data_IF_633956819122
#
_entry.id   IF_633956819122
#
_cell.length_a   1.000
_cell.length_b   1.000
_cell.length_c   1.000
_cell.angle_alpha   90.00
_cell.angle_beta   90.00
_cell.angle_gamma   90.00
#
_symmetry.space_group_name_H-M   'P 1'
#
loop_
_entity.id
_entity.type
_entity.pdbx_description
1 polymer ?
#
# COMPACT_ATOMS: atom_id res chain seq x y z
N UNK A 1 -2.54 18.47 -13.59
CA UNK A 1 -1.13 17.62 -12.95
C UNK A 1 0.09 17.43 -13.54
N UNK A 2 1.04 17.23 -13.67
CA UNK A 2 1.67 16.64 -14.57
C UNK A 2 1.56 15.26 -13.95
N UNK A 3 1.66 14.76 -15.18
CA UNK A 3 2.25 13.11 -15.48
C UNK A 3 3.00 12.56 -16.40
N UNK A 4 3.93 11.58 -15.97
CA UNK A 4 4.97 10.60 -16.55
C UNK A 4 4.42 9.45 -16.85
N UNK A 5 4.15 8.75 -17.50
CA UNK A 5 3.64 6.73 -17.95
C UNK A 5 4.95 6.30 -18.40
N UNK A 6 5.18 5.39 -17.54
CA UNK A 6 5.93 4.51 -18.32
C UNK A 6 5.06 2.44 -18.11
N UNK A 7 5.42 2.33 -19.91
CA UNK A 7 4.86 1.17 -19.93
C UNK A 7 5.31 -0.26 -18.96
N UNK A 8 4.95 -1.14 -18.75
CA UNK A 8 5.85 -1.93 -18.26
C UNK A 8 5.03 -3.62 -19.29
N UNK A 9 5.81 -4.65 -19.22
CA UNK A 9 5.83 -5.91 -20.04
C UNK A 9 6.17 -6.50 -18.62
N UNK A 10 5.26 -6.70 -17.86
CA UNK A 10 5.29 -7.55 -16.69
C UNK A 10 5.39 -9.48 -17.17
N UNK A 11 6.15 -10.13 -16.61
CA UNK A 11 6.00 -11.74 -16.75
C UNK A 11 4.69 -12.32 -16.42
N UNK A 12 4.32 -13.53 -16.88
CA UNK A 12 3.32 -14.05 -16.69
C UNK A 12 2.96 -14.62 -14.63
N UNK A 13 1.74 -14.44 -14.26
CA UNK A 13 1.33 -14.63 -13.24
C UNK A 13 1.98 -15.95 -12.58
N UNK A 14 2.24 -16.75 -13.36
CA UNK A 14 2.18 -18.40 -13.40
C UNK A 14 4.05 -18.19 -13.19
N UNK A 15 4.74 -17.25 -14.72
CA UNK A 15 6.47 -17.44 -14.16
C UNK A 15 6.70 -16.28 -12.59
N UNK A 16 6.09 -15.58 -11.91
CA UNK A 16 5.68 -14.99 -10.95
C UNK A 16 5.72 -16.07 -10.02
N UNK A 17 4.75 -16.54 -9.79
CA UNK A 17 4.57 -17.20 -9.21
C UNK A 17 5.98 -18.42 -8.96
N UNK A 18 6.51 -18.97 -9.84
CA UNK A 18 7.48 -19.91 -9.49
C UNK A 18 8.78 -19.41 -9.01
N UNK A 19 8.95 -17.95 -9.29
CA UNK A 19 9.94 -16.89 -9.23
C UNK A 19 10.19 -17.00 -7.50
N UNK A 20 8.45 -16.20 -7.39
CA UNK A 20 8.93 -16.00 -5.70
C UNK A 20 8.57 -17.45 -4.80
N UNK A 21 9.18 -18.40 -5.12
CA UNK A 21 9.09 -19.95 -4.15
C UNK A 21 9.90 -19.82 -3.45
N UNK A 22 11.03 -19.94 -4.34
CA UNK A 22 12.69 -20.05 -3.46
C UNK A 22 12.90 -18.81 -2.34
N UNK A 23 12.84 -17.92 -3.30
CA UNK A 23 12.55 -16.44 -2.01
C UNK A 23 11.55 -16.56 -0.62
N UNK A 24 10.98 -16.90 -0.72
CA UNK A 24 9.78 -17.70 0.38
C UNK A 24 10.47 -18.13 0.89
N UNK A 25 10.43 -20.01 0.68
CA UNK A 25 10.86 -20.41 1.18
C UNK A 25 12.25 -21.01 1.90
N UNK A 26 13.36 -19.96 1.51
CA UNK A 26 14.21 -19.69 2.25
C UNK A 26 14.10 -18.41 3.45
N UNK A 27 12.83 -17.91 3.68
CA UNK A 27 12.40 -17.01 4.43
C UNK A 27 11.17 -17.57 5.67
N UNK A 28 10.41 -18.57 4.91
CA UNK A 28 9.71 -19.09 5.51
C UNK A 28 9.71 -20.43 5.30
N UNK A 29 9.13 -20.82 6.99
CA UNK A 29 9.39 -22.92 6.99
C UNK A 29 8.22 -23.17 6.40
N UNK A 30 6.98 -22.45 6.14
CA UNK A 30 6.19 -22.81 5.50
C UNK A 30 6.00 -21.84 4.44
N UNK A 31 5.71 -22.05 3.03
CA UNK A 31 5.09 -21.15 2.11
C UNK A 31 4.58 -22.14 0.80
N UNK A 32 3.70 -21.06 0.20
CA UNK A 32 2.65 -21.49 -1.28
C UNK A 32 2.74 -20.02 -1.74
N UNK A 33 3.17 -20.47 -3.31
CA UNK A 33 3.17 -19.22 -4.29
C UNK A 33 2.36 -20.09 -5.31
N UNK A 34 0.74 -19.55 -6.13
CA UNK A 34 0.30 -20.46 -6.75
C UNK A 34 -0.37 -18.98 -7.83
N UNK A 35 -1.06 -19.66 -9.07
CA UNK A 35 -2.10 -18.73 -9.40
C UNK A 35 -2.96 -19.34 -9.45
N UNK A 36 -4.36 -18.66 -8.96
CA UNK A 36 -5.92 -18.49 -8.53
C UNK A 36 -6.49 -18.28 -8.80
N UNK A 37 -8.07 -18.28 -9.28
CA UNK A 37 -8.86 -17.64 -9.43
C UNK A 37 -9.18 -16.69 -8.05
N UNK A 38 -9.35 -15.24 -8.16
CA UNK A 38 -10.01 -14.34 -7.12
C UNK A 38 -10.70 -14.56 -6.54
N UNK A 39 -10.57 -14.81 -4.98
CA UNK A 39 -11.93 -14.79 -4.28
C UNK A 39 -12.55 -13.46 -3.97
N UNK A 40 -14.03 -13.38 -3.73
CA UNK A 40 -14.55 -12.18 -3.83
C UNK A 40 -13.99 -11.20 -2.61
N UNK A 41 -13.62 -10.70 -2.90
CA UNK A 41 -12.49 -10.06 -1.85
C UNK A 41 -13.58 -8.92 -1.42
N UNK A 42 -15.07 -8.84 -1.65
CA UNK A 42 -15.64 -7.56 -0.68
C UNK A 42 -15.75 -8.51 0.59
N UNK A 43 -15.68 -9.85 0.27
CA UNK A 43 -15.91 -10.44 1.83
C UNK A 43 -14.89 -10.32 2.74
N UNK A 44 -15.32 -11.27 3.80
CA UNK A 44 -14.83 -11.07 5.20
C UNK A 44 -13.58 -12.23 4.54
N UNK A 45 -12.49 -12.07 5.00
CA UNK A 45 -11.92 -10.98 5.97
C UNK A 45 -11.31 -9.60 5.41
N UNK A 46 -11.20 -9.55 3.72
CA UNK A 46 -10.98 -8.90 3.35
C UNK A 46 -11.97 -7.44 3.18
N UNK A 47 -13.39 -7.23 3.11
CA UNK A 47 -13.89 -6.16 2.64
C UNK A 47 -13.33 -4.89 1.67
N UNK A 48 -13.03 -5.64 0.82
CA UNK A 48 -13.10 -4.66 -0.47
C UNK A 48 -13.70 -3.96 -1.24
N UNK A 49 -13.79 -2.81 -1.66
CA UNK A 49 -14.74 -2.01 -2.40
C UNK A 49 -14.86 -3.14 -3.99
N UNK A 50 -14.39 -3.22 -4.67
CA UNK A 50 -13.99 -4.34 -5.62
C UNK A 50 -14.26 -6.15 -5.42
N UNK A 51 -14.83 -6.83 -6.05
CA UNK A 51 -14.59 -8.21 -5.92
C UNK A 51 -13.28 -8.61 -6.21
N UNK A 52 -12.72 -8.21 -7.02
CA UNK A 52 -11.26 -8.70 -7.11
C UNK A 52 -10.36 -7.57 -7.72
N UNK A 53 -9.00 -8.34 -8.54
CA UNK A 53 -7.75 -7.24 -8.46
C UNK A 53 -7.58 -7.17 -10.29
N UNK A 54 -8.35 -7.53 -11.00
CA UNK A 54 -8.22 -7.93 -12.38
C UNK A 54 -8.82 -7.17 -13.68
N UNK A 55 -8.01 -6.94 -14.53
CA UNK A 55 -8.59 -6.12 -15.68
C UNK A 55 -8.18 -4.77 -15.39
N UNK A 56 -6.87 -4.38 -16.32
CA UNK A 56 -6.59 -3.36 -17.03
C UNK A 56 -5.71 -2.25 -16.15
N UNK A 57 -4.64 -3.30 -15.36
CA UNK A 57 -3.86 -3.44 -13.97
C UNK A 57 -3.02 -2.24 -14.00
N UNK A 58 -3.01 -0.82 -13.46
CA UNK A 58 -2.02 0.48 -13.48
C UNK A 58 -1.56 0.25 -12.06
N UNK A 59 -0.66 1.24 -11.47
CA UNK A 59 0.16 1.57 -10.57
C UNK A 59 0.17 3.17 -10.81
N UNK A 60 -0.04 3.94 -9.97
CA UNK A 60 0.17 5.39 -9.61
C UNK A 60 0.73 5.43 -8.18
N UNK A 61 2.20 6.39 -8.38
CA UNK A 61 2.81 6.92 -7.86
C UNK A 61 2.99 8.56 -7.69
N UNK A 62 1.62 8.93 -6.62
CA UNK A 62 1.59 10.52 -6.66
C UNK A 62 2.10 11.44 -5.46
N UNK A 63 3.03 12.49 -5.78
CA UNK A 63 3.68 13.17 -5.26
C UNK A 63 4.69 12.57 -4.58
N UNK A 64 4.69 12.74 -2.74
CA UNK A 64 5.97 12.03 -2.32
C UNK A 64 6.76 12.09 -0.91
N UNK A 65 7.84 11.74 -0.47
CA UNK A 65 8.25 12.46 0.24
C UNK A 65 8.73 13.35 0.49
N UNK A 66 9.16 14.46 -0.73
CA UNK A 66 9.91 15.66 -0.67
C UNK A 66 8.45 16.68 -0.25
N UNK A 67 7.06 15.99 -0.37
CA UNK A 67 6.05 16.86 0.34
C UNK A 67 5.89 16.95 1.49
N UNK A 68 6.48 15.95 2.00
CA UNK A 68 6.56 16.39 4.16
C UNK A 68 7.62 16.63 4.53
N UNK A 69 8.97 16.19 3.79
CA UNK A 69 10.28 17.01 4.06
C UNK A 69 10.91 18.01 3.31
N UNK A 70 11.26 19.17 3.43
CA UNK A 70 11.89 19.45 4.83
C UNK A 70 10.58 20.36 5.60
N UNK A 71 9.55 20.82 5.13
CA UNK A 71 8.04 21.54 5.18
C UNK A 71 7.18 20.93 4.54
N UNK A 72 6.00 19.87 5.29
CA UNK A 72 4.72 19.86 4.70
C UNK A 72 4.42 20.60 3.93
N UNK A 73 3.58 20.65 2.43
CA UNK A 73 2.97 21.16 1.60
C UNK A 73 1.73 21.03 1.80
N UNK A 74 0.98 21.69 2.37
CA UNK A 74 -0.09 21.78 2.93
C UNK A 74 -0.99 21.85 1.96
N UNK A 75 -1.02 22.40 0.39
CA UNK A 75 -1.86 22.65 -0.62
C UNK A 75 -1.16 21.41 -1.54
N UNK A 76 -0.46 20.45 -1.83
CA UNK A 76 -0.75 19.03 -2.11
C UNK A 76 -1.64 18.57 -1.88
N UNK A 77 -3.00 18.76 -2.59
CA UNK A 77 -4.17 17.80 -2.11
C UNK A 77 -4.64 17.30 -3.56
N UNK A 78 -5.20 15.88 -3.02
CA UNK A 78 -5.52 15.64 -4.41
C UNK A 78 -7.34 14.88 -4.30
N UNK A 79 -8.02 14.36 -5.00
CA UNK A 79 -9.05 13.32 -4.69
C UNK A 79 -8.89 12.05 -5.59
N UNK A 80 -9.23 10.83 -5.02
CA UNK A 80 -8.76 9.88 -5.37
C UNK A 80 -10.16 9.40 -6.99
N UNK A 81 -10.71 9.90 -7.29
CA UNK A 81 -11.38 9.95 -8.48
C UNK A 81 -10.48 11.15 -9.79
N UNK A 82 -9.88 12.12 -9.21
CA UNK A 82 -9.35 13.03 -10.19
C UNK A 82 -7.87 12.20 -10.53
N UNK A 83 -7.31 11.15 -9.59
CA UNK A 83 -6.31 10.52 -9.79
C UNK A 83 -6.57 9.23 -10.92
N UNK A 84 -7.60 8.83 -10.46
CA UNK A 84 -8.18 7.53 -11.28
C UNK A 84 -8.21 8.21 -12.75
N UNK A 85 -8.83 9.04 -12.68
CA UNK A 85 -8.47 9.89 -14.43
C UNK A 85 -8.18 10.37 -15.07
N UNK A 86 -6.19 11.02 -14.22
CA UNK A 86 -5.18 10.98 -14.29
C UNK A 86 -4.64 9.40 -14.78
N UNK A 87 -4.74 8.38 -14.32
CA UNK A 87 -4.12 7.27 -14.39
C UNK A 87 -4.99 6.12 -15.84
N UNK A 88 -5.95 6.88 -16.49
CA UNK A 88 -6.40 7.21 -17.71
C UNK A 88 -7.36 5.79 -17.01
N UNK A 89 -8.26 5.44 -16.33
CA UNK A 89 -9.06 4.28 -15.79
C UNK A 89 -10.62 4.57 -16.37
N UNK A 90 -10.88 3.76 -16.84
CA UNK A 90 -12.39 3.38 -17.12
C UNK A 90 -13.38 4.33 -15.83
N UNK A 91 -14.13 5.30 -16.68
CA UNK A 91 -15.04 5.79 -15.43
C UNK A 91 -16.50 4.82 -15.39
N UNK A 92 -16.42 3.98 -16.24
CA UNK A 92 -17.44 2.99 -16.21
C UNK A 92 -17.52 2.39 -14.94
N UNK A 93 -16.34 1.54 -14.58
CA UNK A 93 -16.01 0.33 -13.65
C UNK A 93 -14.56 0.15 -13.14
N UNK A 94 -14.19 0.74 -12.01
CA UNK A 94 -12.94 0.13 -11.37
C UNK A 94 -13.08 0.40 -9.79
N UNK A 95 -11.86 0.34 -9.14
CA UNK A 95 -11.14 0.70 -7.72
C UNK A 95 -9.73 0.93 -7.85
N UNK A 96 -9.73 1.50 -6.90
CA UNK A 96 -8.17 1.91 -6.15
C UNK A 96 -8.21 1.33 -5.06
N UNK A 97 -6.70 0.68 -4.45
CA UNK A 97 -6.18 0.67 -3.35
C UNK A 97 -4.65 0.51 -2.88
N UNK A 98 -4.30 0.82 -2.11
CA UNK A 98 -3.09 1.29 -1.19
C UNK A 98 -2.38 2.02 -0.19
N UNK A 99 -1.60 3.01 -0.10
CA UNK A 99 -1.38 3.07 0.97
C UNK A 99 -1.38 5.13 0.48
N UNK A 100 -0.96 5.84 1.78
CA UNK A 100 -0.72 7.80 1.36
C UNK A 100 -0.99 8.13 2.50
N UNK A 101 -0.76 9.51 2.53
CA UNK A 101 -1.32 10.42 3.52
C UNK A 101 -2.74 10.99 3.13
N UNK A 102 -3.77 10.92 4.72
CA UNK A 102 -5.13 10.75 4.69
C UNK A 102 -5.37 12.67 4.04
N UNK A 103 -6.79 12.76 3.95
CA UNK A 103 -7.23 14.00 4.11
C UNK A 103 -6.86 15.01 4.85
N UNK A 104 -5.68 15.71 5.53
CA UNK A 104 -5.86 16.48 6.82
C UNK A 104 -6.90 18.06 6.93
N UNK A 105 -7.29 18.00 5.30
CA UNK A 105 -7.74 19.49 5.30
C UNK A 105 -9.45 19.11 6.02
N UNK A 106 -9.43 17.67 5.66
CA UNK A 106 -10.80 16.93 6.11
C UNK A 106 -10.77 16.23 7.24
N UNK A 107 -10.44 15.65 7.92
CA UNK A 107 -10.23 14.96 9.25
C UNK A 107 -9.79 16.38 10.23
N UNK A 108 -9.10 17.21 9.77
CA UNK A 108 -8.65 17.98 10.90
C UNK A 108 -7.01 18.26 11.57
N UNK A 109 -6.67 17.12 11.16
CA UNK A 109 -5.26 16.74 11.55
C UNK A 109 -4.51 16.01 10.59
N UNK A 110 -3.30 15.25 10.88
CA UNK A 110 -2.72 14.49 10.03
C UNK A 110 -2.94 12.87 10.19
N UNK A 111 -3.02 12.20 8.66
CA UNK A 111 -3.48 11.07 9.48
C UNK A 111 -2.24 9.46 8.10
N UNK A 112 -2.59 8.81 8.51
CA UNK A 112 -2.73 7.39 7.18
C UNK A 112 -3.29 7.48 6.73
N UNK A 113 -3.40 6.93 5.59
CA UNK A 113 -4.83 6.67 4.67
C UNK A 113 -4.21 5.17 4.15
N UNK A 114 -5.59 3.90 4.34
CA UNK A 114 -5.32 2.93 3.48
C UNK A 114 -6.83 3.26 2.33
N UNK A 115 -6.08 3.58 1.26
CA UNK A 115 -7.56 4.16 0.00
C UNK A 115 -7.69 2.79 -0.25
N UNK A 116 -9.23 2.64 -0.59
CA UNK A 116 -9.54 1.09 -0.69
C UNK A 116 -11.48 1.74 -1.75
N UNK A 117 -11.24 1.96 -2.36
CA UNK A 117 -12.16 2.85 -3.59
C UNK A 117 -13.04 1.30 -4.55
N UNK A 118 -14.20 2.14 -4.55
CA UNK A 118 -14.75 0.94 -6.29
C UNK A 118 -15.78 1.94 -6.65
N UNK A 119 -16.03 1.73 -8.20
CA UNK A 119 -16.91 2.64 -8.61
C UNK A 119 -17.85 1.42 -10.27
N UNK A 120 -19.09 1.73 -10.73
CA UNK A 120 -19.76 1.27 -11.26
C UNK A 120 -20.45 2.98 -11.77
N UNK A 121 -19.98 2.39 -12.66
CA UNK A 121 -21.15 3.37 -14.03
C UNK A 121 -20.78 5.09 -13.99
N UNK A 122 -20.14 5.52 -12.96
CA UNK A 122 -19.32 7.02 -13.09
C UNK A 122 -18.51 7.19 -11.72
N UNK A 123 -17.57 7.91 -11.70
CA UNK A 123 -16.78 8.37 -10.95
C UNK A 123 -17.83 9.04 -9.39
N UNK A 124 -19.12 9.61 -10.14
CA UNK A 124 -19.85 10.12 -9.01
C UNK A 124 -20.44 8.76 -7.97
N UNK A 125 -20.59 8.07 -8.49
CA UNK A 125 -21.15 7.09 -7.75
C UNK A 125 -20.26 5.91 -7.56
N UNK A 126 -19.28 6.38 -6.07
CA UNK A 126 -17.57 5.59 -5.53
C UNK A 126 -18.42 5.01 -4.50
N UNK A 127 -18.05 3.68 -3.96
CA UNK A 127 -17.92 3.28 -3.03
C UNK A 127 -16.34 3.58 -2.24
N UNK A 128 -16.91 4.24 -1.00
CA UNK A 128 -15.46 4.27 -0.19
C UNK A 128 -15.35 3.13 1.03
N UNK A 129 -14.74 2.42 1.00
CA UNK A 129 -14.74 1.47 1.66
C UNK A 129 -12.39 1.73 2.49
N UNK A 130 -11.90 2.90 2.17
CA UNK A 130 -11.10 3.64 3.04
C UNK A 130 -11.38 3.62 4.14
N UNK A 131 -9.89 3.46 5.24
CA UNK A 131 -9.69 3.92 6.60
C UNK A 131 -8.55 4.81 6.41
N UNK A 132 -8.73 5.92 7.80
CA UNK A 132 -7.17 6.10 7.60
C UNK A 132 -6.93 5.89 9.82
N UNK A 133 -5.66 5.94 9.80
CA UNK A 133 -5.31 5.99 11.07
C UNK A 133 -4.88 7.45 11.29
N UNK A 134 -5.06 7.36 12.95
CA UNK A 134 -4.44 9.15 13.31
C UNK A 134 -3.95 8.73 15.07
N UNK A 135 -3.56 9.44 15.12
CA UNK A 135 -2.80 9.63 17.06
C UNK A 135 -3.86 10.72 17.95
N UNK A 136 -4.26 10.01 18.34
CA UNK A 136 -5.38 11.28 19.49
C UNK A 136 -4.70 11.96 19.94
N UNK A 137 -5.04 13.56 20.56
CA UNK A 137 -4.05 14.70 20.80
C UNK A 137 -3.98 14.83 22.10
N UNK A 138 -5.07 13.89 23.12
CA UNK A 138 -4.92 13.67 24.23
C UNK A 138 -4.37 12.67 25.28
N UNK A 139 -4.93 11.80 24.24
CA UNK A 139 -4.07 10.53 24.96
C UNK A 139 -3.04 9.88 24.21
N UNK A 140 -2.80 10.27 22.98
CA UNK A 140 -1.72 9.55 22.19
C UNK A 140 -2.50 8.14 21.65
N UNK A 141 -3.27 7.87 22.10
CA UNK A 141 -3.92 6.32 21.03
C UNK A 141 -4.03 6.76 19.94
N UNK A 142 -3.98 5.23 19.29
CA UNK A 142 -4.30 5.26 17.69
C UNK A 142 -6.20 4.98 17.52
N UNK A 143 -6.59 5.99 16.68
CA UNK A 143 -7.56 5.77 16.36
C UNK A 143 -7.84 5.19 14.73
N UNK A 144 -9.10 4.06 14.24
CA UNK A 144 -8.82 3.87 12.87
C UNK A 144 -10.62 4.12 12.15
N UNK A 145 -10.38 4.67 11.53
CA UNK A 145 -11.79 5.06 11.36
C UNK A 145 -12.00 5.17 9.77
N UNK A 146 -13.51 5.18 8.80
CA UNK A 146 -14.07 5.68 7.41
C UNK A 146 -13.62 6.82 7.44
N UNK A 147 -12.75 6.52 6.15
CA UNK A 147 -12.25 7.94 5.63
C UNK A 147 -13.92 9.01 5.36
N UNK A 148 -13.63 9.63 5.63
CA UNK A 148 -14.96 10.75 5.78
C UNK A 148 -15.46 11.44 4.06
N UNK A 149 -14.24 11.37 3.42
CA UNK A 149 -13.87 11.74 1.44
C UNK A 149 -12.89 10.97 1.03
N UNK A 150 -12.97 11.38 -0.51
CA UNK A 150 -12.35 10.58 -1.13
C UNK A 150 -10.67 11.35 -1.30
N UNK A 151 -10.78 12.47 -0.63
CA UNK A 151 -9.53 13.09 -0.42
C UNK A 151 -8.12 12.20 -0.06
N UNK A 152 -7.02 12.90 -0.28
CA UNK A 152 -5.73 12.38 -0.10
C UNK A 152 -4.64 13.87 -0.22
N UNK A 153 -3.68 13.72 0.93
CA UNK A 153 -2.49 14.53 0.37
C UNK A 153 -1.24 13.65 0.32
N UNK A 154 -0.41 15.18 0.19
CA UNK A 154 0.92 15.05 0.28
C UNK A 154 1.46 13.95 -0.56
N UNK A 155 1.51 12.60 -0.45
CA UNK A 155 1.78 11.47 -1.17
C UNK A 155 1.07 10.36 -0.87
N UNK A 156 0.73 9.52 -2.26
CA UNK A 156 0.21 8.53 -1.99
C UNK A 156 0.69 7.45 -3.30
N UNK A 157 0.15 5.89 -2.70
CA UNK A 157 0.78 5.50 -3.82
C UNK A 157 -0.73 4.11 -3.93
N UNK A 158 -1.28 3.86 -5.30
CA UNK A 158 -2.25 3.49 -5.78
C UNK A 158 -1.83 2.08 -6.46
N UNK A 159 -2.52 1.14 -6.44
CA UNK A 159 -2.79 0.21 -7.32
C UNK A 159 -4.46 0.25 -8.08
N UNK A 160 -4.81 0.44 -9.38
CA UNK A 160 -5.81 0.71 -10.02
C UNK A 160 -5.97 -0.86 -11.13
N UNK A 161 -7.25 -1.09 -10.96
CA UNK A 161 -8.08 -2.25 -11.70
C UNK A 161 -9.54 -1.63 -11.90
N UNK A 162 -9.79 -2.83 -13.29
CA UNK A 162 -11.33 -2.81 -13.49
C UNK A 162 -11.95 -3.33 -12.04
N UNK A 163 -11.01 -3.99 -11.39
CA UNK A 163 -11.72 -4.63 -9.99
C UNK A 163 -12.52 -5.95 -10.52
N UNK A 164 -12.64 -6.50 -11.31
CA UNK A 164 -13.04 -8.04 -11.98
C UNK A 164 -12.30 -8.85 -11.13
N UNK A 165 -13.07 -9.78 -11.09
CA UNK A 165 -12.59 -11.54 -10.81
C UNK A 165 -11.51 -11.58 -12.24
N UNK A 166 -10.65 -12.70 -11.59
CA UNK A 166 -9.79 -13.08 -12.70
C UNK A 166 -8.52 -14.06 -11.83
N UNK A 167 -7.66 -14.11 -12.87
CA UNK A 167 -6.43 -15.05 -11.94
C UNK A 167 -5.24 -13.65 -10.89
N UNK A 168 -5.00 -14.32 -9.92
CA UNK A 168 -4.39 -13.43 -9.03
C UNK A 168 -2.99 -14.37 -8.43
N UNK A 169 -1.93 -13.68 -8.19
CA UNK A 169 -0.82 -14.78 -7.42
C UNK A 169 -1.03 -14.63 -6.18
N UNK A 170 -1.59 -16.21 -5.38
CA UNK A 170 -2.09 -15.86 -4.10
C UNK A 170 -0.57 -16.57 -3.26
N UNK A 171 -0.34 -15.73 -2.23
CA UNK A 171 0.78 -16.08 -1.51
C UNK A 171 0.54 -16.70 -0.02
N UNK A 172 0.83 -17.71 0.40
CA UNK A 172 0.24 -18.33 2.16
C UNK A 172 2.27 -18.27 2.61
N UNK A 173 2.32 -17.45 3.78
CA UNK A 173 3.44 -17.92 4.48
C UNK A 173 3.41 -18.24 5.62
N UNK A 174 3.96 -19.32 6.68
CA UNK A 174 3.85 -19.32 7.90
C UNK A 174 5.48 -19.48 8.45
N UNK A 175 5.62 -19.11 10.32
CA UNK A 175 6.74 -19.35 10.78
C UNK A 175 8.25 -18.92 9.69
N UNK A 176 8.35 -17.28 10.00
CA UNK A 176 9.90 -17.06 9.35
C UNK A 176 10.94 -17.66 10.63
N UNK A 177 11.71 -17.80 9.42
CA UNK A 177 13.19 -18.27 9.40
C UNK A 177 14.00 -17.61 9.11
N UNK A 178 14.15 -16.88 7.77
CA UNK A 178 15.37 -15.83 7.41
C UNK A 178 15.16 -14.46 7.96
N UNK A 179 16.32 -13.87 7.73
CA UNK A 179 16.13 -12.91 7.99
C UNK A 179 15.34 -11.47 7.74
N UNK A 180 14.33 -11.32 6.48
CA UNK A 180 13.78 -10.76 5.97
C UNK A 180 12.56 -10.56 6.72
N UNK A 181 12.65 -9.62 7.70
CA UNK A 181 11.46 -9.39 8.14
C UNK A 181 9.95 -8.39 7.96
N UNK A 182 9.99 -8.15 6.30
CA UNK A 182 9.25 -7.31 6.19
C UNK A 182 8.63 -8.41 5.19
N UNK A 183 7.08 -8.71 5.04
CA UNK A 183 6.87 -9.45 3.93
C UNK A 183 6.45 -8.96 2.73
N UNK A 184 6.63 -7.55 2.60
CA UNK A 184 6.42 -7.29 1.58
C UNK A 184 7.93 -6.96 0.86
N UNK A 185 8.62 -6.42 1.85
CA UNK A 185 10.20 -6.67 1.18
C UNK A 185 10.76 -7.74 0.79
N UNK A 186 10.41 -8.84 1.46
CA UNK A 186 10.98 -10.17 0.91
C UNK A 186 10.20 -10.62 -0.65
N UNK A 187 9.24 -10.37 -1.01
CA UNK A 187 8.32 -10.57 -2.54
C UNK A 187 9.31 -9.28 -3.20
N UNK A 188 9.89 -8.30 -2.54
CA UNK A 188 10.30 -7.43 -3.53
C UNK A 188 11.68 -7.55 -3.68
N UNK A 189 12.22 -7.94 -2.87
CA UNK A 189 13.87 -8.81 -2.58
C UNK A 189 13.58 -9.62 -3.81
N UNK A 190 12.90 -10.68 -3.49
CA UNK A 190 12.46 -11.87 -4.77
C UNK A 190 12.54 -11.58 -6.33
N UNK A 191 11.37 -10.69 -6.18
CA UNK A 191 11.12 -10.06 -7.79
C UNK A 191 12.65 -9.45 -7.85
N UNK A 192 13.41 -8.46 -7.24
CA UNK A 192 14.67 -8.15 -7.72
C UNK A 192 15.54 -8.99 -8.28
N UNK A 193 15.69 -10.01 -7.24
CA UNK A 193 16.73 -10.99 -7.54
C UNK A 193 16.22 -11.71 -9.06
N UNK A 194 14.93 -11.62 -9.52
CA UNK A 194 14.68 -12.47 -10.50
C UNK A 194 14.94 -11.86 -11.95
N UNK A 195 14.13 -10.80 -11.69
CA UNK A 195 14.50 -9.52 -12.89
C UNK A 195 15.48 -8.48 -12.53
N UNK A 196 16.25 -7.98 -11.83
CA UNK A 196 17.00 -6.71 -11.59
C UNK A 196 16.62 -5.67 -12.37
N UNK A 197 17.42 -4.66 -12.16
CA UNK A 197 17.16 -3.14 -12.46
C UNK A 197 16.61 -3.27 -13.85
N UNK A 198 16.99 -4.80 -14.98
CA UNK A 198 16.59 -4.06 -16.61
C UNK A 198 15.47 -4.20 -16.64
N UNK A 199 14.22 -5.07 -15.73
CA UNK A 199 12.69 -5.48 -16.01
C UNK A 199 12.19 -4.77 -15.26
N UNK A 200 11.43 -3.94 -14.34
CA UNK A 200 11.06 -3.80 -13.09
C UNK A 200 9.49 -4.69 -13.67
N UNK A 201 9.21 -5.16 -12.53
CA UNK A 201 7.98 -5.66 -12.11
C UNK A 201 7.38 -4.94 -11.17
N UNK A 202 6.05 -4.54 -10.86
CA UNK A 202 5.04 -3.39 -10.29
C UNK A 202 4.54 -4.21 -9.82
N UNK A 203 3.79 -4.62 -8.69
CA UNK A 203 2.57 -5.85 -8.17
C UNK A 203 1.98 -4.63 -6.86
N UNK A 204 0.36 -4.46 -7.06
CA UNK A 204 -0.57 -4.11 -6.32
C UNK A 204 -1.60 -5.33 -5.79
N UNK A 205 -2.31 -5.15 -3.97
CA UNK A 205 -3.27 -6.00 -4.02
C UNK A 205 -3.05 -6.06 -2.54
N UNK A 206 -3.28 -7.09 -2.27
CA UNK A 206 -3.45 -7.27 -0.43
C UNK A 206 -2.86 -7.96 0.27
N UNK A 207 -2.54 -8.24 1.41
CA UNK A 207 -1.99 -9.03 2.37
C UNK A 207 -2.87 -9.37 3.68
N UNK A 208 -3.12 -10.14 4.45
CA UNK A 208 -3.97 -9.92 5.68
C UNK A 208 -2.67 -11.05 6.56
N UNK A 209 -2.11 -9.95 7.49
CA UNK A 209 -1.92 -10.67 8.90
C UNK A 209 -2.71 -11.35 9.64
N UNK A 210 -2.44 -13.22 9.85
CA UNK A 210 -3.44 -13.60 10.07
C UNK A 210 -2.94 -14.34 11.29
N UNK A 211 -2.26 -13.90 11.72
CA UNK A 211 -1.59 -14.56 13.19
C UNK A 211 -0.32 -13.68 13.38
N UNK A 212 0.04 -13.61 14.56
CA UNK A 212 1.14 -12.59 15.01
C UNK A 212 1.23 -11.57 15.04
N UNK A 213 2.13 -11.17 15.37
CA UNK A 213 2.58 -9.14 15.72
C UNK A 213 3.33 -8.78 14.82
N UNK A 214 2.99 -7.43 14.11
CA UNK A 214 3.90 -6.42 13.61
C UNK A 214 4.32 -5.24 13.68
N UNK A 215 4.96 -4.35 13.42
CA UNK A 215 5.48 -2.92 13.62
C UNK A 215 5.04 -1.93 12.65
N UNK A 216 4.16 -1.26 13.17
CA UNK A 216 3.59 0.00 12.54
C UNK A 216 3.90 1.49 12.39
N UNK A 217 3.93 2.37 11.43
CA UNK A 217 4.09 3.72 12.50
C UNK A 217 2.64 4.37 12.30
N UNK A 218 2.07 5.98 12.80
CA UNK A 218 1.45 6.27 12.94
C UNK A 218 1.98 7.64 12.33
N UNK A 219 2.05 8.84 11.84
CA UNK A 219 2.12 10.19 12.19
C UNK A 219 1.17 10.75 12.50
N UNK A 220 1.71 11.24 14.02
CA UNK A 220 1.28 12.29 14.32
C UNK A 220 0.93 13.66 14.12
N UNK A 221 -0.09 14.50 14.34
CA UNK A 221 -0.23 15.31 13.98
C UNK A 221 1.21 16.61 13.79
N UNK A 222 0.44 17.47 12.14
CA UNK A 222 2.17 18.02 11.86
C UNK A 222 2.54 18.93 12.93
N UNK A 223 4.01 18.91 12.79
CA UNK A 223 5.02 20.04 13.83
C UNK A 223 4.29 21.02 13.85
N UNK A 224 4.36 21.70 14.99
CA UNK A 224 4.43 23.64 15.18
C UNK A 224 5.72 24.01 14.55
N UNK A 225 5.05 25.56 14.16
CA UNK A 225 5.67 26.01 12.93
C UNK A 225 6.98 26.70 14.41
N UNK A 226 7.14 26.58 15.15
CA UNK A 226 8.69 26.70 15.48
C UNK A 226 9.79 25.52 15.54
N UNK A 227 8.47 24.30 15.33
CA UNK A 227 9.55 22.91 15.40
C UNK A 227 10.13 22.21 13.63
N UNK A 228 9.48 23.60 12.66
CA UNK A 228 9.53 23.66 11.30
C UNK A 228 10.75 24.72 10.58
N UNK A 229 11.52 24.35 9.91
CA UNK A 229 11.90 23.16 8.77
C UNK A 229 11.92 21.91 9.59
N UNK A 230 11.86 20.94 9.40
CA UNK A 230 12.93 19.63 9.74
C UNK A 230 14.36 19.79 8.88
N UNK A 231 15.04 19.62 10.30
CA UNK A 231 16.61 19.88 9.86
C UNK A 231 17.26 18.52 9.20
N UNK A 232 17.06 17.19 9.15
CA UNK A 232 17.89 16.21 8.60
C UNK A 232 16.46 15.24 8.42
N UNK A 233 16.56 14.39 7.67
CA UNK A 233 15.34 13.31 7.73
C UNK A 233 15.24 12.06 8.80
N UNK A 234 15.84 12.24 9.85
CA UNK A 234 16.09 11.44 11.05
C UNK A 234 15.34 11.64 11.88
N UNK A 235 14.74 13.61 11.79
CA UNK A 235 13.86 14.46 12.62
C UNK A 235 12.60 13.84 12.39
N UNK A 236 12.19 13.17 11.34
CA UNK A 236 11.21 12.69 10.53
C UNK A 236 10.78 11.21 11.47
N UNK A 237 12.01 10.86 11.41
CA UNK A 237 11.95 9.12 12.19
C UNK A 237 11.80 9.33 13.57
N UNK A 238 12.68 10.26 14.33
CA UNK A 238 12.14 10.71 15.64
C UNK A 238 10.79 11.28 16.26
N UNK A 239 10.03 11.89 14.84
CA UNK A 239 8.46 12.57 14.85
C UNK A 239 7.44 11.50 14.61
N UNK A 240 7.69 10.38 13.77
CA UNK A 240 7.12 8.84 13.78
C UNK A 240 6.10 8.35 15.07
N UNK A 241 5.69 8.19 15.51
CA UNK A 241 4.74 7.51 16.43
C UNK A 241 5.27 5.32 16.39
N UNK A 242 5.89 4.79 16.49
CA UNK A 242 5.37 3.37 16.65
C UNK A 242 4.85 2.28 17.10
N UNK A 243 4.11 1.83 16.51
CA UNK A 243 3.30 0.50 17.39
C UNK A 243 2.94 -0.52 17.13
N UNK A 244 2.94 -1.31 17.95
CA UNK A 244 2.73 -2.84 17.97
C UNK A 244 1.24 -2.98 17.38
N UNK A 245 0.87 -4.15 16.91
CA UNK A 245 -0.39 -4.38 16.49
C UNK A 245 -0.21 -5.90 16.48
N UNK A 246 -1.24 -6.83 16.94
CA UNK A 246 -1.51 -7.67 16.70
C UNK A 246 -2.85 -7.98 15.40
N UNK A 247 -2.82 -9.45 15.11
CA UNK A 247 -3.22 -9.92 14.20
C UNK A 247 -5.14 -9.83 14.67
N UNK A 248 -6.05 -10.06 13.77
CA UNK A 248 -5.72 -9.52 11.99
C UNK A 248 -5.47 -8.10 11.61
N UNK A 249 -4.52 -8.06 10.98
CA UNK A 249 -3.88 -6.64 9.87
C UNK A 249 -4.55 -7.16 8.70
N UNK A 250 -5.35 -6.04 7.88
CA UNK A 250 -5.59 -6.58 6.61
C UNK A 250 -4.84 -4.93 6.06
N UNK A 251 -4.12 -5.63 4.95
CA UNK A 251 -2.97 -4.82 4.17
C UNK A 251 -3.08 -4.37 3.09
N UNK A 252 -2.86 -2.94 2.59
CA UNK A 252 -2.60 -2.51 0.99
C UNK A 252 -1.48 -2.23 0.69
N UNK A 253 -1.21 -2.67 -0.22
CA UNK A 253 0.36 -3.04 -0.74
C UNK A 253 0.34 -2.38 -2.21
N UNK A 254 1.58 -1.37 -2.43
CA UNK A 254 2.11 -1.29 -3.63
C UNK A 254 3.68 -1.62 -3.60
N UNK A 255 4.13 -1.84 -4.77
CA UNK A 255 5.69 -2.28 -4.67
C UNK A 255 6.21 -2.43 -5.91
N UNK A 256 7.21 -2.25 -5.74
CA UNK A 256 8.14 -2.27 -7.07
C UNK A 256 9.61 -2.89 -6.90
N UNK A 257 9.64 -3.76 -7.89
CA UNK A 257 11.08 -4.72 -7.60
C UNK A 257 12.31 -3.93 -8.06
N UNK A 258 12.56 -3.05 -8.79
CA UNK A 258 13.41 -1.46 -9.51
C UNK A 258 12.13 -0.23 -9.80
N UNK A 259 12.99 0.84 -9.28
CA UNK A 259 12.57 1.88 -10.24
C UNK A 259 13.08 1.72 -11.11
N UNK A 260 11.77 1.83 -12.55
CA UNK A 260 12.39 1.87 -14.48
C UNK A 260 13.53 2.93 -14.66
N UNK A 261 15.15 2.08 -14.46
CA UNK A 261 15.71 2.92 -14.99
C UNK A 261 16.61 3.84 -14.24
N UNK A 262 16.18 3.84 -12.80
CA UNK A 262 16.60 5.07 -11.38
C UNK A 262 15.73 6.19 -12.38
N UNK A 263 14.81 6.49 -12.86
CA UNK A 263 14.13 7.86 -13.20
C UNK A 263 13.28 8.28 -12.51
N UNK A 264 12.45 7.47 -12.26
CA UNK A 264 10.67 8.34 -11.89
C UNK A 264 10.91 8.45 -10.31
N UNK A 265 11.93 8.06 -9.94
CA UNK A 265 11.62 8.04 -8.21
C UNK A 265 10.55 7.64 -7.02
N UNK A 266 10.91 6.47 -7.92
CA UNK A 266 9.27 5.69 -7.32
C UNK A 266 9.37 5.47 -5.66
N UNK A 267 8.37 5.80 -5.18
CA UNK A 267 8.43 4.56 -3.30
C UNK A 267 8.11 3.21 -3.88
N UNK A 268 9.63 2.64 -4.11
CA UNK A 268 9.34 1.13 -3.95
C UNK A 268 8.73 0.20 -3.34
N UNK A 269 8.21 0.61 -2.11
CA UNK A 269 7.34 -0.29 -1.14
C UNK A 269 6.63 0.21 -0.56
N UNK A 270 5.27 0.48 -0.48
CA UNK A 270 4.41 1.51 0.46
C UNK A 270 3.24 0.48 0.99
N UNK A 271 2.95 0.27 2.13
CA UNK A 271 1.29 -0.79 2.88
C UNK A 271 1.29 -0.17 4.15
N UNK A 272 -0.16 0.33 3.47
CA UNK A 272 -0.93 0.56 4.57
C UNK A 272 -1.94 -0.40 5.25
N UNK A 273 -2.06 -0.53 6.32
CA UNK A 273 -3.04 -1.51 7.24
C UNK A 273 -3.96 -0.71 8.15
N UNK A 274 -4.98 -1.81 8.38
CA UNK A 274 -5.94 -1.68 9.56
C UNK A 274 -6.46 -2.85 10.05
N UNK A 275 -6.85 -2.98 11.47
CA UNK A 275 -7.37 -4.35 12.06
C UNK A 275 -8.48 -4.80 11.03
N UNK A 276 -8.28 -5.61 10.67
CA UNK A 276 -9.74 -6.26 9.65
C UNK A 276 -10.86 -6.88 10.52
N UNK A 277 -10.70 -6.83 12.27
CA UNK A 277 -12.04 -7.31 13.03
C UNK A 277 -12.48 -5.63 13.64
N UNK A 278 -12.15 -4.64 13.50
CA UNK A 278 -12.36 -3.65 13.82
C UNK A 278 -11.64 -2.64 14.59
N UNK A 279 -10.67 -3.34 15.39
CA UNK A 279 -10.25 -2.10 16.06
C UNK A 279 -9.61 -1.29 15.84
N UNK A 280 -9.10 -0.21 16.56
CA UNK A 280 -8.68 0.67 16.74
C UNK A 280 -6.62 0.55 16.35
N UNK A 281 -6.43 -0.19 15.20
CA UNK A 281 -5.39 -0.60 15.04
C UNK A 281 -5.00 -0.63 13.18
N UNK A 282 -4.17 0.11 13.14
CA UNK A 282 -3.44 0.62 11.93
C UNK A 282 -2.43 1.87 11.81
N UNK A 283 -2.28 1.93 10.15
CA UNK A 283 -1.09 2.10 10.05
C UNK A 283 -0.22 1.98 8.96
N UNK A 284 0.53 2.86 8.69
CA UNK A 284 1.93 2.59 8.03
C UNK A 284 3.20 0.76 8.61
N UNK A 285 2.50 0.34 7.57
CA UNK A 285 3.91 -1.63 7.97
C UNK A 285 4.95 -0.97 7.92
N UNK A 286 5.93 -2.07 8.55
CA UNK A 286 7.16 -1.65 8.35
C UNK A 286 7.37 -3.63 8.74
N UNK A 287 6.94 -4.37 9.40
CA UNK A 287 7.67 -5.96 9.38
C UNK A 287 6.98 -6.16 10.46
N UNK A 288 7.07 -8.00 10.71
CA UNK A 288 6.73 -8.64 11.70
C UNK A 288 8.07 -8.63 13.14
N UNK A 289 7.50 -9.00 14.19
CA UNK A 289 8.28 -9.01 15.20
C UNK A 289 9.14 -9.89 15.44
N UNK A 290 9.90 -10.25 16.34
CA UNK A 290 11.09 -11.42 16.72
C UNK A 290 10.32 -12.30 17.25
N UNK A 291 9.76 -11.51 18.25
CA UNK A 291 8.78 -12.67 19.36
C UNK A 291 7.68 -13.26 18.45
N UNK A 292 7.34 -13.52 17.54
CA UNK A 292 6.36 -13.31 17.13
C UNK A 292 6.41 -14.58 15.87
N UNK A 293 7.94 -14.56 15.47
CA UNK A 293 8.60 -15.54 14.30
C UNK A 293 7.72 -16.80 14.23
N UNK A 294 7.90 -17.35 15.35
CA UNK A 294 7.34 -18.72 15.39
C UNK A 294 5.84 -19.06 14.85
N UNK A 295 5.24 -18.16 15.19
CA UNK A 295 3.35 -18.17 14.93
C UNK A 295 3.05 -17.28 13.29
N UNK A 296 3.34 -16.23 12.86
CA UNK A 296 3.74 -15.25 12.09
C UNK A 296 2.85 -16.15 10.89
N UNK A 297 1.74 -15.28 10.22
CA UNK A 297 0.86 -15.85 9.03
C UNK A 297 0.66 -15.19 8.27
N UNK A 298 0.68 -15.01 6.94
CA UNK A 298 0.77 -13.90 6.10
C UNK A 298 -0.62 -15.12 5.03
N UNK A 299 -1.24 -14.32 4.53
CA UNK A 299 -2.13 -14.40 3.03
C UNK A 299 -2.50 -13.46 1.85
N UNK A 300 -1.76 -13.63 1.13
CA UNK A 300 -2.07 -12.65 0.45
C UNK A 300 -2.44 -12.69 -1.33
N UNK A 301 -3.33 -11.87 -1.91
CA UNK A 301 -3.27 -11.66 -2.87
C UNK A 301 -2.61 -10.39 -4.24
N UNK A 302 -2.41 -10.41 -4.77
CA UNK A 302 -1.79 -9.40 -5.55
C UNK A 302 -2.08 -9.87 -7.26
N UNK A 303 -1.72 -8.89 -8.17
CA UNK A 303 -1.70 -8.79 -9.38
C UNK A 303 -0.46 -7.82 -10.29
N UNK A 304 -0.14 -7.44 -11.55
CA UNK A 304 0.92 -7.06 -11.96
C UNK A 304 0.54 -5.99 -12.47
N UNK A 305 0.87 -4.66 -12.79
CA UNK A 305 0.36 -3.73 -13.40
C UNK A 305 1.25 -3.69 -14.77
N UNK A 306 0.64 -2.92 -15.51
CA UNK A 306 1.01 -3.15 -17.00
C UNK A 306 1.61 -1.39 -17.09
N UNK A 307 1.18 -0.90 -16.36
CA UNK A 307 1.80 1.01 -16.68
C UNK A 307 2.11 1.41 -15.32
N UNK A 308 2.66 2.39 -15.16
CA UNK A 308 2.88 2.99 -13.77
C UNK A 308 2.90 4.46 -14.27
N UNK A 309 1.76 4.79 -13.43
CA UNK A 309 1.73 6.64 -13.85
C UNK A 309 2.02 7.48 -12.37
N UNK A 310 3.76 8.68 -12.70
CA UNK A 310 3.92 9.16 -11.70
C UNK A 310 3.69 10.58 -11.97
N UNK A 311 2.95 10.95 -10.85
CA UNK A 311 2.03 11.92 -10.90
C UNK A 311 2.47 13.01 -10.24
N UNK A 312 2.31 14.24 -10.40
CA UNK A 312 2.93 15.61 -9.87
C UNK A 312 4.57 15.08 -8.88
N UNK A 313 4.84 14.36 -9.43
CA UNK A 313 6.65 14.35 -9.21
C UNK A 313 7.13 15.52 -8.61
N UNK A 314 7.81 15.70 -7.05
CA UNK A 314 8.41 17.21 -6.42
C UNK A 314 9.72 17.01 -7.42
N UNK A 315 10.53 18.30 -7.50
CA UNK A 315 11.48 18.70 -7.71
C UNK A 315 12.29 18.52 -6.54
#
# INVERSE_FOLDING_TARGET
>A
MRIEKYPLSPPSLEELAVKLQAPLAANYEHSTVSVVACPDLRQAPYHLATEGLSGDEKIADVGGQPNLFPRPKMDCIWSMTELAEAMDMDPAKGGLLGAGAGPHHVVGQNCELAPNIGWQGSFENVKNESRYAKIDKETSAVHVDKSPSLGCALMINLFGSSGNSGPVIKITTRKRIGSERSFAECIRKGLHQAYSDSQTVSLGGLFLVKKGKAKYHVMPDFPAEKDLPFNHRKDVDSWLTFHDFEAPMLCLSVLHSADPGGRMGLRVEHTHCYAADGKNAGGHYHYDLDDTEDDIEYEAYFNTAKMIYRLNRPN
#
